data_IF_092987072814
#
_entry.id   IF_092987072814
#
_cell.length_a   1.000
_cell.length_b   1.000
_cell.length_c   1.000
_cell.angle_alpha   90.00
_cell.angle_beta   90.00
_cell.angle_gamma   90.00
#
_symmetry.space_group_name_H-M   'P 1'
#
loop_
_entity.id
_entity.type
_entity.pdbx_description
1 polymer ?
#
# COMPACT_ATOMS: atom_id res chain seq x y z
N UNK A 1 -1.11 -2.19 -27.94
CA UNK A 1 -2.32 -2.67 -29.17
C UNK A 1 -2.70 -3.99 -28.46
N UNK A 2 -1.80 -5.32 -29.00
CA UNK A 2 -2.35 -6.38 -28.77
C UNK A 2 -2.58 -6.78 -27.06
N UNK A 3 -2.11 -6.64 -26.42
CA UNK A 3 -1.54 -6.72 -24.47
C UNK A 3 -3.35 -5.95 -24.47
N UNK A 4 -4.00 -4.55 -24.76
CA UNK A 4 -5.04 -4.09 -23.83
C UNK A 4 -5.81 -4.66 -24.68
N UNK A 5 -6.13 -4.79 -26.05
CA UNK A 5 -7.17 -5.21 -26.41
C UNK A 5 -7.66 -6.98 -26.27
N UNK A 6 -6.24 -7.55 -25.97
CA UNK A 6 -6.40 -8.95 -24.93
C UNK A 6 -7.37 -9.04 -23.46
N UNK A 7 -6.76 -8.04 -22.97
CA UNK A 7 -7.29 -7.56 -21.52
C UNK A 7 -8.69 -7.35 -21.73
N UNK A 8 -9.05 -6.38 -22.45
CA UNK A 8 -10.94 -5.97 -23.15
C UNK A 8 -11.39 -6.91 -23.36
N UNK A 9 -10.65 -7.56 -24.27
CA UNK A 9 -11.73 -9.37 -24.78
C UNK A 9 -11.78 -10.75 -23.72
N UNK A 10 -10.77 -10.86 -22.87
CA UNK A 10 -10.61 -12.06 -22.63
C UNK A 10 -10.63 -11.49 -20.92
N UNK A 11 -11.66 -12.03 -19.91
CA UNK A 11 -12.02 -11.55 -18.33
C UNK A 11 -10.72 -12.56 -17.47
N UNK A 12 -11.01 -13.82 -17.99
CA UNK A 12 -9.61 -14.15 -17.30
C UNK A 12 -8.95 -13.99 -17.18
N UNK A 13 -7.74 -13.61 -18.37
CA UNK A 13 -6.26 -12.85 -18.45
C UNK A 13 -6.50 -11.63 -17.49
N UNK A 14 -7.60 -10.93 -17.80
CA UNK A 14 -7.68 -9.48 -16.90
C UNK A 14 -7.43 -10.14 -15.44
N UNK A 15 -8.32 -10.85 -15.14
CA UNK A 15 -8.33 -11.36 -13.58
C UNK A 15 -7.28 -12.15 -12.94
N UNK A 16 -6.46 -12.75 -13.98
CA UNK A 16 -5.09 -13.59 -13.45
C UNK A 16 -4.01 -12.31 -13.61
N UNK A 17 -4.20 -11.09 -14.64
CA UNK A 17 -2.68 -10.56 -14.72
C UNK A 17 -3.45 -9.15 -13.35
N UNK A 18 -4.45 -8.66 -13.04
CA UNK A 18 -4.76 -8.22 -12.18
C UNK A 18 -4.31 -9.06 -10.53
N UNK A 19 -4.90 -10.09 -10.31
CA UNK A 19 -4.20 -10.82 -9.17
C UNK A 19 -2.71 -10.71 -9.28
N UNK A 20 -2.02 -11.05 -10.19
CA UNK A 20 -0.72 -10.91 -9.98
C UNK A 20 -0.27 -9.68 -10.10
N UNK A 21 -0.64 -8.76 -10.37
CA UNK A 21 -0.55 -7.42 -9.97
C UNK A 21 -0.24 -6.60 -8.53
N UNK A 22 -1.74 -7.15 -8.31
CA UNK A 22 -2.25 -7.37 -6.39
C UNK A 22 -1.41 -8.02 -5.53
N UNK A 23 -0.87 -8.97 -5.71
CA UNK A 23 0.35 -9.85 -5.03
C UNK A 23 1.46 -9.25 -5.26
N UNK A 24 2.25 -8.33 -6.23
CA UNK A 24 3.25 -7.51 -6.33
C UNK A 24 3.38 -6.25 -5.72
N UNK A 25 2.22 -5.61 -5.58
CA UNK A 25 1.21 -4.28 -4.96
C UNK A 25 2.00 -4.42 -3.63
N UNK A 26 1.00 -5.81 -2.80
CA UNK A 26 0.74 -6.21 -1.88
C UNK A 26 1.76 -6.31 -1.08
N UNK A 27 3.14 -7.07 -1.71
CA UNK A 27 4.09 -6.81 -1.04
C UNK A 27 5.11 -5.82 -1.17
N UNK A 28 4.61 -4.61 -2.22
CA UNK A 28 5.27 -3.18 -2.23
C UNK A 28 4.16 -2.56 -0.27
N UNK A 29 2.81 -2.87 -0.41
CA UNK A 29 2.64 -2.39 0.99
C UNK A 29 2.61 -2.63 2.07
N UNK A 30 3.72 -3.67 2.15
CA UNK A 30 3.66 -4.16 3.39
C UNK A 30 5.22 -2.97 3.80
N UNK A 31 5.82 -2.76 2.89
CA UNK A 31 7.29 -1.68 3.10
C UNK A 31 6.14 -0.20 3.70
N UNK A 32 5.16 0.11 2.45
CA UNK A 32 4.85 1.54 2.65
C UNK A 32 4.48 1.73 4.53
N UNK A 33 3.24 0.28 4.72
CA UNK A 33 2.80 -0.19 6.13
C UNK A 33 3.39 0.40 7.23
N UNK A 34 4.99 -0.24 6.76
CA UNK A 34 6.20 -0.40 8.39
C UNK A 34 6.61 0.97 8.05
N UNK A 35 7.18 1.50 6.95
CA UNK A 35 8.51 2.20 6.97
C UNK A 35 7.45 3.78 7.12
N UNK A 36 6.47 4.35 6.30
CA UNK A 36 6.08 5.70 6.32
C UNK A 36 5.35 5.80 7.92
N UNK A 37 4.80 5.44 8.79
CA UNK A 37 4.82 6.13 10.17
C UNK A 37 6.31 6.45 11.00
N UNK A 38 6.93 5.35 10.41
CA UNK A 38 8.24 5.64 11.06
C UNK A 38 9.20 6.67 10.35
N UNK A 39 9.46 7.16 8.91
CA UNK A 39 9.58 7.77 8.57
C UNK A 39 8.97 9.38 8.67
N UNK A 40 7.77 9.44 8.82
CA UNK A 40 6.91 10.65 9.58
C UNK A 40 7.70 11.09 10.53
N UNK A 41 7.70 10.06 11.99
CA UNK A 41 7.80 10.39 13.04
C UNK A 41 9.20 10.67 13.35
N UNK A 42 10.39 10.15 12.82
CA UNK A 42 11.79 11.06 11.91
C UNK A 42 11.81 12.04 11.87
N UNK A 43 10.98 12.62 10.46
CA UNK A 43 11.14 14.04 10.04
C UNK A 43 10.16 14.74 11.48
N UNK A 44 9.20 14.64 11.79
CA UNK A 44 8.16 15.06 12.90
C UNK A 44 9.10 15.72 14.31
N UNK A 45 10.02 14.75 14.78
CA UNK A 45 10.92 14.94 15.54
C UNK A 45 12.47 15.99 14.94
N UNK A 46 12.71 15.62 13.80
CA UNK A 46 13.51 16.69 13.69
C UNK A 46 13.22 17.98 13.37
N UNK A 47 11.85 18.22 12.69
CA UNK A 47 11.07 19.55 13.84
C UNK A 47 10.97 20.21 14.78
N UNK A 48 10.87 19.63 15.82
CA UNK A 48 10.50 19.99 16.91
C UNK A 48 12.30 20.01 17.36
N UNK A 49 13.13 19.21 17.04
CA UNK A 49 14.47 19.43 17.41
C UNK A 49 14.78 21.07 16.94
N UNK A 50 14.69 21.10 15.98
CA UNK A 50 14.96 22.71 14.98
C UNK A 50 13.95 23.56 16.01
N UNK A 51 12.97 23.20 16.20
CA UNK A 51 12.82 24.72 16.38
C UNK A 51 12.29 24.83 18.21
N UNK A 52 13.08 23.70 18.98
CA UNK A 52 13.94 23.80 20.14
C UNK A 52 15.19 24.08 20.29
N UNK A 53 15.89 24.81 19.08
CA UNK A 53 17.22 24.95 18.92
C UNK A 53 18.39 23.74 19.63
N UNK A 54 17.53 22.71 19.98
CA UNK A 54 18.56 21.57 20.52
C UNK A 54 19.39 21.24 18.87
N UNK A 55 20.57 20.45 19.07
CA UNK A 55 21.49 19.86 18.58
C UNK A 55 20.81 18.34 17.92
N UNK A 56 20.57 18.19 17.04
CA UNK A 56 19.41 17.08 16.39
C UNK A 56 20.74 15.97 17.22
N UNK A 57 19.37 15.28 18.31
CA UNK A 57 20.58 13.52 18.21
C UNK A 57 19.89 12.59 17.64
N UNK A 58 20.66 13.03 16.03
CA UNK A 58 20.12 11.83 15.27
C UNK A 58 21.07 10.49 16.02
N UNK A 59 19.82 9.49 16.16
CA UNK A 59 20.65 8.31 16.02
C UNK A 59 21.30 8.05 14.59
N UNK A 60 22.42 7.46 15.02
CA UNK A 60 23.44 7.25 13.61
C UNK A 60 23.11 5.95 12.79
N UNK A 61 21.59 6.02 12.54
CA UNK A 61 20.91 5.00 11.93
C UNK A 61 20.69 5.65 10.63
N UNK A 62 20.85 4.52 9.71
CA UNK A 62 20.68 4.56 8.02
C UNK A 62 19.29 5.83 7.88
N UNK A 63 19.54 6.45 6.94
CA UNK A 63 18.47 7.06 6.27
C UNK A 63 17.39 6.13 5.36
N UNK A 64 15.86 6.06 6.27
CA UNK A 64 15.19 5.52 6.03
C UNK A 64 14.55 5.89 4.73
N UNK A 65 13.90 5.29 3.66
CA UNK A 65 12.92 5.67 2.65
C UNK A 65 11.93 4.47 2.44
N UNK A 66 10.86 4.75 1.51
CA UNK A 66 10.29 4.03 1.24
C UNK A 66 11.06 3.03 0.05
N UNK A 67 12.39 2.88 -0.56
CA UNK A 67 13.00 2.51 -1.38
C UNK A 67 14.26 1.98 -0.62
N UNK A 68 14.75 2.44 0.19
CA UNK A 68 15.98 2.42 0.78
C UNK A 68 15.90 2.28 2.70
N UNK A 69 16.65 1.69 2.92
CA UNK A 69 17.56 0.20 2.70
C UNK A 69 17.02 -0.90 1.92
N UNK A 70 17.21 -1.77 1.31
CA UNK A 70 16.65 -2.90 0.59
C UNK A 70 15.55 -3.62 2.38
N UNK A 71 15.41 -4.42 2.00
CA UNK A 71 13.76 -5.46 2.83
C UNK A 71 15.25 -6.02 3.63
N UNK A 72 15.23 -6.21 4.57
CA UNK A 72 16.19 -6.95 5.90
C UNK A 72 15.57 -8.15 7.02
N UNK A 73 16.14 -9.29 7.25
CA UNK A 73 15.96 -9.99 8.15
C UNK A 73 15.35 -8.91 9.57
N UNK A 74 14.92 -8.74 10.41
CA UNK A 74 15.02 -8.34 11.79
C UNK A 74 15.73 -9.04 12.36
N UNK A 75 16.08 -10.37 12.47
CA UNK A 75 16.68 -11.19 13.29
C UNK A 75 18.06 -11.10 13.06
N UNK A 76 18.92 -10.98 12.08
CA UNK A 76 20.12 -11.15 11.34
C UNK A 76 20.34 -9.59 10.42
N UNK A 77 19.72 -9.06 9.90
CA UNK A 77 20.00 -8.40 9.28
C UNK A 77 20.35 -8.35 8.07
N UNK A 78 20.33 -9.93 7.72
CA UNK A 78 20.53 -10.32 6.35
C UNK A 78 19.33 -9.56 5.27
N UNK A 79 20.27 -9.41 3.74
CA UNK A 79 19.70 -8.45 2.81
C UNK A 79 18.51 -9.36 1.98
N UNK A 80 17.30 -9.32 1.80
CA UNK A 80 16.32 -10.20 1.29
C UNK A 80 17.16 -10.05 -0.45
N UNK A 81 17.15 -10.99 -1.05
CA UNK A 81 17.02 -11.20 -2.40
C UNK A 81 15.85 -10.98 -3.14
N UNK A 82 16.16 -10.77 -4.51
CA UNK A 82 14.76 -10.47 -5.43
C UNK A 82 13.66 -11.93 -4.95
N UNK A 83 14.63 -13.20 -5.33
CA UNK A 83 14.30 -14.29 -5.18
C UNK A 83 13.28 -14.86 -4.04
N UNK A 84 13.83 -14.13 -3.09
CA UNK A 84 13.40 -14.22 -1.63
C UNK A 84 12.19 -12.98 -1.50
N UNK A 85 12.01 -12.31 -2.22
CA UNK A 85 10.76 -11.17 -1.93
C UNK A 85 9.69 -11.51 -3.08
N UNK A 86 9.88 -13.09 -3.39
CA UNK A 86 8.20 -13.30 -4.91
C UNK A 86 7.14 -13.09 -3.41
N UNK A 87 6.37 -12.63 -3.83
CA UNK A 87 4.88 -12.83 -3.28
C UNK A 87 4.57 -13.94 -3.04
N UNK A 88 4.10 -14.25 -2.09
CA UNK A 88 3.19 -15.86 -1.13
C UNK A 88 4.38 -16.58 -1.55
N UNK A 89 5.43 -17.04 -2.81
CA UNK A 89 5.61 -18.30 -3.06
C UNK A 89 7.36 -18.12 -2.01
N UNK A 90 8.05 -17.12 -2.19
CA UNK A 90 9.22 -16.99 -1.11
C UNK A 90 9.19 -17.07 0.01
N UNK A 91 8.16 -17.06 0.42
CA UNK A 91 7.14 -17.52 2.13
C UNK A 91 7.17 -18.91 2.17
N UNK A 92 6.04 -19.37 1.50
CA UNK A 92 6.30 -21.02 1.59
C UNK A 92 7.39 -21.49 0.95
N UNK A 93 8.01 -21.48 0.20
CA UNK A 93 9.22 -22.38 0.03
C UNK A 93 10.28 -22.31 1.26
N UNK A 94 10.31 -21.15 1.78
CA UNK A 94 10.71 -20.85 2.94
C UNK A 94 10.55 -21.18 4.33
N UNK A 95 9.61 -22.09 4.19
CA UNK A 95 8.44 -22.33 5.36
C UNK A 95 8.36 -20.96 6.44
N UNK A 96 7.74 -19.92 5.66
CA UNK A 96 7.71 -18.98 6.86
C UNK A 96 9.06 -18.19 7.25
N UNK A 97 10.41 -19.36 7.40
CA UNK A 97 11.55 -18.50 8.15
C UNK A 97 12.66 -17.60 7.50
N UNK A 98 13.65 -17.22 7.80
CA UNK A 98 14.51 -16.63 7.05
C UNK A 98 15.61 -17.52 6.42
N UNK A 99 16.07 -17.28 5.06
CA UNK A 99 16.98 -18.11 4.67
C UNK A 99 18.36 -18.55 4.90
N UNK A 100 19.05 -17.03 5.94
CA UNK A 100 19.86 -17.18 6.90
C UNK A 100 19.96 -17.89 8.18
N UNK A 101 19.40 -17.22 9.18
CA UNK A 101 19.72 -17.22 10.22
C UNK A 101 18.20 -18.58 10.89
N UNK A 102 17.05 -18.71 10.02
CA UNK A 102 16.09 -19.84 10.31
C UNK A 102 15.16 -19.35 11.28
N UNK A 103 14.91 -17.78 11.91
CA UNK A 103 14.29 -17.15 12.55
C UNK A 103 13.02 -17.22 11.85
N UNK A 104 11.63 -16.90 12.62
CA UNK A 104 10.23 -17.02 11.79
C UNK A 104 9.93 -15.62 11.30
N UNK A 105 9.12 -15.49 9.94
CA UNK A 105 8.48 -14.31 9.56
C UNK A 105 7.66 -14.21 9.92
N UNK A 106 6.76 -13.05 9.96
CA UNK A 106 5.18 -13.16 10.45
C UNK A 106 4.46 -13.29 9.33
N UNK A 107 3.20 -14.25 9.47
CA UNK A 107 2.23 -14.30 8.29
C UNK A 107 1.82 -13.28 8.07
N UNK A 108 1.56 -12.19 8.31
CA UNK A 108 1.42 -11.08 8.62
C UNK A 108 1.44 -10.44 7.12
N UNK A 109 3.03 -10.52 6.39
CA UNK A 109 3.35 -10.56 5.36
C UNK A 109 2.64 -10.91 3.93
N UNK A 110 2.36 -12.61 3.70
CA UNK A 110 1.44 -13.21 2.78
C UNK A 110 0.23 -13.01 3.29
N UNK A 111 -0.39 -12.56 4.31
CA UNK A 111 -1.45 -12.38 4.93
C UNK A 111 -2.05 -11.16 3.74
N UNK A 112 -1.82 -9.97 3.61
CA UNK A 112 -1.59 -8.80 2.71
C UNK A 112 -1.12 -8.99 1.21
N UNK A 113 -0.37 -9.83 1.15
CA UNK A 113 -0.07 -9.94 -0.53
C UNK A 113 -1.68 -10.71 -0.78
N UNK A 114 -1.76 -11.86 -0.25
CA UNK A 114 -3.35 -12.32 -0.69
C UNK A 114 -4.51 -11.67 -0.79
N UNK A 115 -4.59 -10.95 0.29
CA UNK A 115 -6.02 -10.09 0.11
C UNK A 115 -5.99 -9.12 -0.28
N UNK A 116 -4.63 -8.28 -0.85
CA UNK A 116 -4.33 -7.15 -2.00
C UNK A 116 -4.32 -8.38 -3.15
N UNK A 117 -4.32 -8.95 -3.26
CA UNK A 117 -4.81 -9.72 -4.64
C UNK A 117 -5.57 -10.07 -4.39
N UNK A 118 -6.73 -10.76 -4.03
CA UNK A 118 -8.31 -10.91 -3.87
C UNK A 118 -9.20 -9.67 -4.22
N UNK A 119 -8.94 -8.61 -3.31
CA UNK A 119 -9.61 -7.37 -3.76
C UNK A 119 -9.07 -6.98 -4.81
N UNK A 120 -7.98 -6.73 -5.40
CA UNK A 120 -7.52 -6.40 -6.82
C UNK A 120 -8.58 -7.20 -7.49
N UNK A 121 -8.82 -8.40 -7.54
CA UNK A 121 -9.44 -8.98 -8.56
C UNK A 121 -10.75 -8.95 -8.58
N UNK A 122 -11.64 -8.81 -7.35
CA UNK A 122 -12.67 -8.62 -7.15
C UNK A 122 -13.20 -7.21 -7.68
N UNK A 123 -12.43 -5.83 -7.78
CA UNK A 123 -12.60 -5.06 -8.47
C UNK A 123 -12.40 -5.30 -10.00
N UNK A 124 -11.75 -5.94 -10.14
CA UNK A 124 -11.49 -6.18 -11.64
C UNK A 124 -12.53 -6.54 -12.39
N UNK A 125 -13.04 -8.02 -11.11
CA UNK A 125 -14.41 -8.79 -12.16
C UNK A 125 -15.66 -7.33 -12.03
N UNK A 126 -15.66 -6.44 -10.70
CA UNK A 126 -16.91 -5.85 -10.78
C UNK A 126 -16.72 -4.60 -12.09
N UNK A 127 -15.46 -4.12 -12.26
CA UNK A 127 -15.25 -3.13 -13.07
C UNK A 127 -15.07 -3.16 -14.47
N UNK A 128 -14.26 -4.77 -14.62
CA UNK A 128 -13.76 -4.83 -15.78
C UNK A 128 -12.93 -3.99 -16.45
N UNK A 129 -12.41 -4.18 -17.68
CA UNK A 129 -10.85 -3.32 -18.31
C UNK A 129 -11.28 -1.82 -18.70
N UNK A 130 -10.77 -0.84 -17.85
CA UNK A 130 -11.18 0.94 -18.06
C UNK A 130 -10.71 1.76 -16.95
N UNK A 131 -10.92 2.70 -17.14
CA UNK A 131 -10.16 3.90 -16.37
C UNK A 131 -11.19 3.64 -14.31
N UNK A 132 -12.31 2.89 -14.49
CA UNK A 132 -12.90 2.79 -13.24
C UNK A 132 -12.49 1.28 -12.50
N UNK A 133 -11.61 0.32 -13.58
CA UNK A 133 -10.34 -0.16 -12.92
C UNK A 133 -9.28 -0.03 -11.88
N UNK A 134 -8.77 1.02 -12.77
CA UNK A 134 -7.41 1.71 -12.49
C UNK A 134 -7.50 2.04 -11.04
N UNK A 135 -8.62 3.11 -11.30
CA UNK A 135 -9.35 4.14 -9.56
C UNK A 135 -9.35 2.98 -9.05
N UNK A 136 -10.50 2.44 -9.05
CA UNK A 136 -10.57 1.37 -8.25
C UNK A 136 -9.20 0.65 -7.25
N UNK A 137 -8.65 0.12 -8.01
CA UNK A 137 -7.04 -0.51 -7.57
C UNK A 137 -6.45 0.64 -7.00
N UNK A 138 -6.29 1.53 -7.23
CA UNK A 138 -5.89 2.49 -6.50
C UNK A 138 -6.46 2.50 -5.22
N UNK A 139 -7.73 3.31 -4.87
CA UNK A 139 -8.34 3.30 -3.78
C UNK A 139 -8.29 1.66 -3.14
N UNK A 140 -8.32 0.75 -3.25
CA UNK A 140 -8.51 -0.65 -2.39
C UNK A 140 -7.05 -0.42 -1.87
N UNK A 141 -5.99 -0.51 -2.87
CA UNK A 141 -4.52 -0.81 -2.46
C UNK A 141 -4.25 0.56 -1.24
N UNK A 142 -4.77 1.51 -1.50
CA UNK A 142 -4.33 2.85 -0.45
C UNK A 142 -5.27 2.14 1.07
N UNK A 143 -6.35 2.18 0.75
CA UNK A 143 -7.46 1.53 1.65
C UNK A 143 -6.84 0.55 2.77
N UNK A 144 -6.21 -0.84 2.08
CA UNK A 144 -5.49 -1.54 2.76
C UNK A 144 -4.21 -0.77 3.53
N UNK A 145 -3.26 -0.07 2.68
CA UNK A 145 -2.07 0.53 3.95
C UNK A 145 -3.26 1.38 5.21
N UNK A 146 -4.01 2.25 4.97
CA UNK A 146 -4.44 3.09 5.67
C UNK A 146 -4.97 2.55 6.72
N UNK A 147 -5.90 1.06 6.07
CA UNK A 147 -6.55 0.25 7.65
C UNK A 147 -5.04 -0.57 8.28
N UNK A 148 -4.45 -1.03 7.64
CA UNK A 148 -2.93 -1.90 8.74
C UNK A 148 -2.00 -0.75 9.78
N UNK A 149 -2.06 0.84 8.72
CA UNK A 149 -1.07 1.94 9.22
C UNK A 149 -1.87 1.98 10.88
N UNK A 150 -3.42 2.77 10.45
CA UNK A 150 -3.91 2.79 11.60
C UNK A 150 -4.41 1.44 12.68
N UNK A 151 -4.14 0.02 12.52
CA UNK A 151 -4.53 -0.74 13.41
C UNK A 151 -3.04 -0.76 13.84
N UNK A 152 -1.72 -0.49 13.64
CA UNK A 152 -0.96 -0.58 14.42
C UNK A 152 -0.95 0.97 14.89
N UNK A 153 -1.04 1.67 14.36
CA UNK A 153 -0.48 3.18 14.91
C UNK A 153 -2.08 4.52 15.59
N UNK A 154 -2.77 4.23 14.74
CA UNK A 154 -4.49 4.89 15.09
C UNK A 154 -3.21 6.26 14.13
N UNK A 155 -3.10 6.16 12.93
CA UNK A 155 -3.03 7.24 12.31
C UNK A 155 -3.11 6.91 10.76
N UNK A 156 -3.63 8.22 10.47
CA UNK A 156 -3.76 8.19 8.93
C UNK A 156 -3.19 8.95 8.21
N UNK A 157 -2.59 8.78 7.09
CA UNK A 157 -1.35 9.75 7.20
C UNK A 157 -1.80 10.42 5.98
N UNK A 158 -1.84 11.41 5.73
CA UNK A 158 -2.21 13.02 5.02
C UNK A 158 -1.44 12.51 3.47
N UNK A 159 -0.22 11.80 3.67
CA UNK A 159 0.16 12.12 2.37
C UNK A 159 -0.67 10.66 1.35
N UNK A 160 -1.38 10.25 1.99
CA UNK A 160 -2.25 9.00 1.34
C UNK A 160 -3.78 9.26 0.87
N UNK A 161 -3.80 9.64 2.49
CA UNK A 161 -5.47 10.83 2.15
C UNK A 161 -6.03 11.98 1.68
N UNK A 162 -4.98 12.63 1.66
CA UNK A 162 -5.70 14.04 0.75
C UNK A 162 -5.42 14.02 -0.80
N UNK A 163 -4.63 13.10 -1.05
CA UNK A 163 -4.11 12.89 -2.58
C UNK A 163 -5.16 12.13 -3.04
N UNK A 164 -5.93 11.09 -2.32
CA UNK A 164 -6.86 10.26 -2.73
C UNK A 164 -8.43 10.99 -2.78
N UNK A 165 -8.67 11.75 -1.76
CA UNK A 165 -9.45 12.91 -1.45
C UNK A 165 -9.52 13.26 -3.04
N UNK A 166 -8.77 14.42 -3.37
CA UNK A 166 -8.45 15.34 -4.36
C UNK A 166 -8.72 14.06 -6.00
N UNK A 167 -7.98 13.18 -5.88
CA UNK A 167 -8.30 12.13 -7.35
C UNK A 167 -9.73 11.59 -7.38
N UNK A 168 -10.40 10.97 -6.30
CA UNK A 168 -11.49 10.94 -6.46
C UNK A 168 -12.34 11.62 -6.68
N UNK A 169 -12.94 12.94 -6.25
CA UNK A 169 -13.15 14.04 -7.10
C UNK A 169 -13.04 14.55 -8.07
N UNK A 170 -11.41 14.59 -8.60
CA UNK A 170 -11.31 14.74 -10.20
C UNK A 170 -11.46 13.30 -11.28
N UNK A 171 -11.72 12.48 -10.64
CA UNK A 171 -12.30 11.41 -11.49
C UNK A 171 -13.72 11.35 -11.56
N UNK A 172 -14.43 11.96 -10.54
CA UNK A 172 -15.52 12.11 -10.70
C UNK A 172 -16.43 13.42 -11.58
N UNK A 173 -15.86 14.36 -11.33
CA UNK A 173 -15.80 15.55 -12.47
C UNK A 173 -16.40 15.08 -14.02
N UNK A 174 -16.04 13.72 -14.24
CA UNK A 174 -16.54 13.12 -15.79
C UNK A 174 -17.48 11.97 -15.71
N UNK A 175 -17.86 11.92 -14.61
CA UNK A 175 -18.81 10.94 -13.87
C UNK A 175 -18.74 9.48 -13.80
N UNK A 176 -17.34 9.45 -13.73
CA UNK A 176 -16.84 7.85 -13.72
C UNK A 176 -17.24 6.89 -12.90
N UNK A 177 -17.67 7.50 -11.53
CA UNK A 177 -18.63 6.40 -10.71
C UNK A 177 -19.48 6.81 -9.69
N UNK A 178 -19.91 8.20 -9.93
CA UNK A 178 -20.96 8.70 -9.48
C UNK A 178 -21.10 10.35 -9.97
N UNK A 179 -22.26 10.90 -10.18
CA UNK A 179 -22.14 12.15 -9.78
C UNK A 179 -21.81 12.90 -9.28
N UNK A 180 -21.19 14.20 -9.55
CA UNK A 180 -20.34 15.27 -8.78
C UNK A 180 -21.28 15.67 -6.85
N UNK A 181 -22.39 15.93 -7.15
CA UNK A 181 -22.63 16.56 -6.26
C UNK A 181 -23.06 15.23 -4.95
N UNK A 182 -23.24 14.08 -5.38
CA UNK A 182 -22.49 12.87 -4.65
C UNK A 182 -21.67 12.71 -4.29
N UNK A 183 -20.29 12.85 -5.23
CA UNK A 183 -18.76 13.05 -4.29
C UNK A 183 -18.64 13.97 -3.35
N UNK A 184 -19.26 15.09 -3.42
CA UNK A 184 -19.02 15.95 -2.79
C UNK A 184 -19.46 15.66 -1.60
N UNK A 185 -20.65 15.51 -1.36
CA UNK A 185 -21.08 14.58 -0.53
C UNK A 185 -20.98 13.69 0.56
N UNK A 186 -20.04 12.64 -0.37
CA UNK A 186 -19.78 11.63 0.39
C UNK A 186 -18.25 12.13 1.18
N UNK A 187 -17.47 12.92 0.82
CA UNK A 187 -16.50 13.99 0.98
C UNK A 187 -17.16 14.11 2.32
N UNK A 188 -17.67 15.09 2.36
CA UNK A 188 -18.42 15.78 3.24
C UNK A 188 -18.88 14.99 4.80
N UNK A 189 -19.77 14.09 4.44
CA UNK A 189 -19.91 13.16 5.08
C UNK A 189 -19.07 12.15 5.49
N UNK A 190 -18.25 11.95 5.00
CA UNK A 190 -17.04 11.00 5.65
C UNK A 190 -16.15 11.99 6.52
N UNK A 191 -15.67 13.19 6.00
CA UNK A 191 -14.72 13.89 6.79
C UNK A 191 -15.20 14.67 8.20
N UNK A 192 -16.66 14.51 8.32
CA UNK A 192 -17.58 15.12 9.20
C UNK A 192 -17.66 14.05 10.21
N UNK A 193 -18.14 12.97 9.68
CA UNK A 193 -18.41 11.55 10.83
C UNK A 193 -17.86 11.38 12.05
N UNK A 194 -16.34 11.17 11.87
CA UNK A 194 -15.62 11.44 13.27
C UNK A 194 -15.63 12.97 14.08
N UNK A 195 -16.40 13.94 13.69
CA UNK A 195 -16.29 15.23 13.90
C UNK A 195 -17.23 15.58 15.26
N UNK A 196 -18.69 14.76 14.91
CA UNK A 196 -19.88 14.72 15.92
C UNK A 196 -19.17 13.42 17.11
#
# INVERSE_FOLDING_TARGET
>A
MALLDLLASNTAWLLAITALLGLMVGSFLNVVIHRLPLIMQRDWRSQCAEYLEQPEQAPADEAISLSRPRSRCPHCGHTIGALENIPVISYLWLRGKCADCGARISPRYPIIEIVTALLSTAVAWHFGFGWALAGGLLLTWALIALTMIDVDHQLLPDNITLPLLWLGLALNLGGLYTDIDSAVIGAMAGYLSLWS
#
